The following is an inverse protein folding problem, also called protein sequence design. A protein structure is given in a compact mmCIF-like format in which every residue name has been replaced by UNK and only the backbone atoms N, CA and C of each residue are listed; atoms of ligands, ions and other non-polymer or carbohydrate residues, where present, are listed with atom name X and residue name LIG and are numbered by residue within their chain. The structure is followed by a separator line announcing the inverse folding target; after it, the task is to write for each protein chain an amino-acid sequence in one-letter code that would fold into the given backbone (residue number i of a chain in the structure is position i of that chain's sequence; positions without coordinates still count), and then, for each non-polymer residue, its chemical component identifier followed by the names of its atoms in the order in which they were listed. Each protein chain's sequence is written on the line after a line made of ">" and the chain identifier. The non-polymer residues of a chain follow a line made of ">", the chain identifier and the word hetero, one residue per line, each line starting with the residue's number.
data_IF_233514150938
#
_entry.id   IF_233514150938
#
_cell.length_a   1.000
_cell.length_b   1.000
_cell.length_c   1.000
_cell.angle_alpha   90.00
_cell.angle_beta   90.00
_cell.angle_gamma   90.00
#
_symmetry.space_group_name_H-M   'P 1'
#
loop_
_entity.id
_entity.type
_entity.pdbx_description
1 polymer ?
#
# COMPACT_ATOMS: atom_id res chain seq x y z
N UNK A 1 6.63 16.45 10.62
CA UNK A 1 6.04 17.40 10.34
C UNK A 1 6.66 18.39 8.95
N UNK A 2 4.94 18.73 8.13
CA UNK A 2 5.46 19.40 7.03
C UNK A 2 6.25 20.32 7.23
N UNK A 3 7.42 20.69 6.48
CA UNK A 3 7.97 22.29 6.56
C UNK A 3 7.12 23.23 6.39
N UNK A 4 5.81 23.82 5.55
CA UNK A 4 4.75 24.95 5.72
C UNK A 4 3.75 24.21 5.83
N UNK A 5 2.81 24.99 6.70
CA UNK A 5 1.47 24.85 7.23
C UNK A 5 0.28 25.31 5.96
N UNK A 6 -0.36 24.30 5.58
CA UNK A 6 -1.23 25.14 4.69
C UNK A 6 -2.45 25.26 5.27
N UNK A 7 -3.12 26.16 5.05
CA UNK A 7 -4.31 26.17 5.67
C UNK A 7 -5.41 26.39 4.79
N UNK A 8 -6.75 25.79 4.72
CA UNK A 8 -7.54 25.65 3.63
C UNK A 8 -8.65 27.20 3.65
N UNK A 9 -8.47 27.56 3.16
CA UNK A 9 -9.61 28.94 2.74
C UNK A 9 -11.19 28.34 2.45
N UNK A 10 -12.07 29.43 2.27
CA UNK A 10 -13.19 29.48 2.57
C UNK A 10 -13.58 29.66 1.10
N UNK A 11 -14.44 28.95 0.63
CA UNK A 11 -15.01 29.22 -0.96
C UNK A 11 -16.71 30.67 -0.87
N UNK A 12 -16.39 31.57 -1.09
CA UNK A 12 -17.89 32.17 -0.99
C UNK A 12 -19.30 31.81 -1.80
N UNK A 13 -18.87 30.78 -2.61
CA UNK A 13 -20.19 30.38 -2.76
C UNK A 13 -20.76 28.78 -2.09
N UNK A 14 -19.61 27.89 -1.71
CA UNK A 14 -19.74 26.79 -0.97
C UNK A 14 -20.20 26.05 -1.67
N UNK A 15 -19.96 25.48 -3.01
CA UNK A 15 -20.40 24.61 -4.32
C UNK A 15 -20.73 23.16 -3.13
N UNK A 16 -19.34 23.15 -2.91
CA UNK A 16 -18.83 21.69 -2.61
C UNK A 16 -19.19 21.82 -1.11
N UNK A 17 -19.62 22.44 -0.55
CA UNK A 17 -19.79 22.25 1.29
C UNK A 17 -18.92 21.75 2.36
N UNK A 18 -17.42 22.13 1.24
CA UNK A 18 -16.63 21.77 2.26
C UNK A 18 -15.99 23.35 3.07
N UNK A 19 -16.62 24.87 3.04
CA UNK A 19 -16.82 25.33 4.00
C UNK A 19 -16.64 25.33 5.83
N UNK A 20 -16.81 24.33 6.17
CA UNK A 20 -16.63 23.96 7.56
C UNK A 20 -15.27 23.49 8.04
N UNK A 21 -14.55 23.48 6.96
CA UNK A 21 -13.08 23.01 6.85
C UNK A 21 -12.19 24.26 6.83
N UNK A 22 -12.91 25.26 6.39
CA UNK A 22 -12.24 26.89 6.17
C UNK A 22 -11.18 27.29 8.00
N UNK A 23 -10.38 27.60 7.83
CA UNK A 23 -8.94 27.96 8.53
C UNK A 23 -8.67 26.90 9.26
N UNK A 24 -8.69 25.59 8.90
CA UNK A 24 -8.15 24.35 9.41
C UNK A 24 -7.26 23.96 8.71
N UNK A 25 -6.25 23.22 8.98
CA UNK A 25 -4.41 23.06 8.52
C UNK A 25 -5.00 21.86 8.08
N UNK A 26 -4.89 20.88 6.59
CA UNK A 26 -4.75 20.34 5.82
C UNK A 26 -4.23 19.25 7.11
N UNK A 27 -2.94 19.51 7.90
CA UNK A 27 -2.23 18.47 8.44
C UNK A 27 -3.39 18.05 9.64
N UNK A 28 -4.79 18.76 10.37
CA UNK A 28 -5.25 18.84 11.08
C UNK A 28 -6.15 17.70 10.35
N UNK A 29 -6.54 18.25 9.21
CA UNK A 29 -7.72 17.33 8.87
C UNK A 29 -7.39 16.12 8.02
N UNK A 30 -5.84 15.58 7.87
CA UNK A 30 -5.41 14.33 7.45
C UNK A 30 -5.93 13.40 9.22
N UNK A 31 -5.45 14.24 10.19
CA UNK A 31 -5.35 13.40 11.82
C UNK A 31 -6.98 12.96 11.83
N UNK A 32 -7.89 13.81 11.68
CA UNK A 32 -8.95 13.66 12.06
C UNK A 32 -9.57 12.25 11.15
N UNK A 33 -8.61 12.39 9.87
CA UNK A 33 -9.39 11.33 8.92
C UNK A 33 -8.80 9.86 9.19
N UNK A 34 -6.97 9.88 9.85
CA UNK A 34 -6.67 9.00 10.73
C UNK A 34 -7.54 8.40 11.70
N UNK A 35 -7.69 9.33 13.00
CA UNK A 35 -8.57 9.24 13.96
C UNK A 35 -9.84 8.35 13.56
N UNK A 36 -10.45 9.32 13.03
CA UNK A 36 -12.15 8.57 12.26
C UNK A 36 -11.79 6.78 11.50
N UNK A 37 -10.47 6.62 10.90
CA UNK A 37 -10.69 5.15 10.63
C UNK A 37 -10.08 4.65 11.63
N UNK A 38 -9.56 4.83 12.80
CA UNK A 38 -9.10 4.07 13.80
C UNK A 38 -10.09 3.43 14.64
N UNK A 39 -11.16 4.77 14.82
CA UNK A 39 -12.33 4.48 15.74
C UNK A 39 -13.29 3.43 14.92
N UNK A 40 -13.48 3.30 13.42
CA UNK A 40 -14.33 2.50 12.92
C UNK A 40 -14.08 1.35 12.91
N UNK A 41 -12.06 0.94 12.61
CA UNK A 41 -11.90 0.02 12.39
C UNK A 41 -11.84 -1.15 14.15
N UNK A 42 -11.94 -0.18 15.17
CA UNK A 42 -11.36 -0.76 16.62
C UNK A 42 -13.28 -1.25 16.97
N UNK A 43 -14.56 -0.10 16.48
CA UNK A 43 -16.05 -0.76 16.51
C UNK A 43 -16.07 -1.93 15.85
N UNK A 44 -15.32 -2.23 14.42
CA UNK A 44 -15.67 -3.22 13.95
C UNK A 44 -14.70 -4.62 14.47
N UNK A 45 -14.01 -4.54 15.81
CA UNK A 45 -13.53 -5.47 16.20
C UNK A 45 -12.12 -5.81 15.66
N UNK A 46 -11.23 -4.50 14.76
CA UNK A 46 -10.20 -5.43 14.40
C UNK A 46 -8.60 -4.56 15.32
N UNK A 47 -8.45 -5.09 15.39
CA UNK A 47 -7.00 -4.79 16.68
C UNK A 47 -6.20 -3.84 15.58
N UNK A 48 -5.74 -2.78 16.25
CA UNK A 48 -4.90 -1.09 15.46
C UNK A 48 -3.48 -1.36 15.92
N UNK A 49 -2.54 -1.45 14.85
CA UNK A 49 -1.06 -1.09 15.39
C UNK A 49 -0.68 -0.12 14.73
N UNK A 50 -0.26 1.07 15.40
CA UNK A 50 0.38 2.20 15.13
C UNK A 50 2.01 2.28 14.62
N UNK A 51 2.25 2.80 13.95
CA UNK A 51 3.96 2.64 13.18
C UNK A 51 4.01 4.11 12.94
N UNK A 52 4.61 5.38 13.89
CA UNK A 52 4.92 6.49 13.81
C UNK A 52 6.69 6.79 13.81
N UNK A 53 7.05 7.53 13.16
CA UNK A 53 8.16 7.94 12.54
C UNK A 53 8.41 9.85 13.03
N UNK A 54 9.17 10.01 13.52
CA UNK A 54 9.61 11.74 14.12
C UNK A 54 9.33 12.34 13.23
N UNK A 55 9.72 11.91 11.95
CA UNK A 55 9.98 13.44 10.57
C UNK A 55 10.00 12.58 9.62
N UNK A 56 9.51 13.06 8.47
CA UNK A 56 9.37 13.13 7.17
C UNK A 56 10.76 13.63 6.32
N UNK A 57 11.33 12.21 6.48
CA UNK A 57 13.09 12.91 5.36
C UNK A 57 13.31 11.64 5.00
N UNK A 58 14.52 11.60 4.30
CA UNK A 58 15.08 10.50 3.43
C UNK A 58 15.51 9.16 4.43
N UNK A 59 15.96 9.46 5.71
CA UNK A 59 16.29 8.56 6.46
C UNK A 59 15.22 7.91 7.27
N UNK A 60 14.52 9.06 7.65
CA UNK A 60 12.83 7.85 8.51
C UNK A 60 12.34 7.12 7.30
N UNK A 61 11.78 7.72 6.33
CA UNK A 61 11.25 6.39 5.17
C UNK A 61 12.06 5.70 5.00
N UNK A 62 13.43 5.82 4.13
CA UNK A 62 14.09 4.24 4.49
C UNK A 62 14.07 3.65 5.52
N UNK A 63 14.34 3.44 6.61
CA UNK A 63 13.90 2.99 7.78
C UNK A 63 12.46 2.72 8.15
N UNK A 64 11.61 3.22 7.70
CA UNK A 64 9.79 2.61 7.31
C UNK A 64 10.04 1.38 6.69
N UNK A 65 10.61 1.56 4.97
CA UNK A 65 10.85 0.50 4.22
C UNK A 65 11.70 -0.62 4.95
N UNK A 66 12.77 -0.66 5.26
CA UNK A 66 13.45 -2.20 5.79
C UNK A 66 12.76 -2.38 6.80
N UNK A 67 12.03 -1.53 7.71
CA UNK A 67 10.94 -2.20 8.98
C UNK A 67 10.28 -3.29 7.87
N UNK A 68 9.51 -3.10 7.54
CA UNK A 68 8.41 -3.80 6.82
C UNK A 68 9.08 -4.86 5.89
N UNK A 69 10.35 -4.81 5.26
CA UNK A 69 10.76 -5.62 4.59
C UNK A 69 11.44 -6.43 5.21
N UNK A 70 11.54 -6.30 6.59
CA UNK A 70 12.08 -7.43 7.08
C UNK A 70 10.97 -7.96 7.85
N UNK A 71 9.58 -7.01 8.43
CA UNK A 71 9.55 -7.90 8.96
C UNK A 71 8.56 -8.94 7.97
N UNK A 72 8.38 -8.47 6.53
CA UNK A 72 7.71 -9.59 5.82
C UNK A 72 8.55 -11.11 5.95
N UNK A 73 10.09 -10.72 5.73
CA UNK A 73 10.74 -12.15 5.79
C UNK A 73 10.78 -12.57 7.17
N UNK A 74 10.53 -11.95 8.39
CA UNK A 74 10.43 -12.63 9.87
C UNK A 74 9.13 -13.54 9.72
N UNK A 75 8.12 -12.67 8.89
CA UNK A 75 6.67 -13.30 8.60
C UNK A 75 6.75 -14.43 8.48
N UNK A 76 7.01 -14.18 7.08
CA UNK A 76 7.45 -15.40 6.02
C UNK A 76 8.22 -16.52 7.12
N UNK A 77 9.00 -16.34 7.28
CA UNK A 77 10.03 -17.32 8.28
C UNK A 77 8.94 -18.32 9.21
N UNK A 78 8.19 -17.32 10.17
CA UNK A 78 7.28 -17.48 10.83
C UNK A 78 6.15 -18.72 10.56
N UNK A 79 5.56 -18.24 9.62
CA UNK A 79 4.54 -19.42 8.55
C UNK A 79 5.21 -20.37 7.81
N UNK A 80 6.50 -20.87 7.94
CA UNK A 80 7.54 -21.59 6.99
C UNK A 80 7.20 -21.93 5.74
N UNK A 81 7.42 -20.29 4.95
CA UNK A 81 7.71 -20.18 3.49
C UNK A 81 8.50 -19.71 3.09
N UNK A 82 9.33 -19.59 2.37
CA UNK A 82 10.34 -18.47 1.42
C UNK A 82 9.63 -17.08 1.45
N UNK A 83 10.35 -16.15 2.26
CA UNK A 83 9.99 -14.77 1.73
C UNK A 83 10.83 -14.27 0.31
N UNK A 84 11.85 -15.11 -0.45
CA UNK A 84 12.67 -14.81 -1.79
C UNK A 84 12.10 -15.20 -2.79
N UNK A 85 10.86 -15.84 -2.73
CA UNK A 85 10.60 -16.55 -3.92
C UNK A 85 9.51 -15.67 -3.92
N UNK A 86 8.46 -16.17 -5.62
CA UNK A 86 7.15 -16.14 -5.63
C UNK A 86 6.84 -16.98 -6.79
N UNK A 87 6.09 -18.19 -6.44
CA UNK A 87 5.82 -19.07 -7.32
C UNK A 87 4.91 -18.61 -8.10
N UNK A 88 3.84 -18.09 -7.64
CA UNK A 88 2.48 -17.57 -8.72
C UNK A 88 3.32 -16.69 -9.49
N UNK A 89 3.70 -15.80 -9.04
CA UNK A 89 4.32 -14.67 -10.24
C UNK A 89 4.97 -15.55 -11.55
N UNK A 90 6.01 -16.64 -11.05
CA UNK A 90 6.98 -17.25 -11.95
C UNK A 90 6.12 -18.12 -12.84
N UNK A 91 4.71 -18.68 -12.29
CA UNK A 91 3.93 -19.55 -13.14
C UNK A 91 2.69 -18.82 -14.09
N UNK A 92 2.74 -17.49 -13.65
CA UNK A 92 2.07 -16.60 -14.77
C UNK A 92 2.84 -16.07 -15.86
N UNK A 93 4.20 -15.86 -15.31
CA UNK A 93 5.09 -15.42 -16.47
C UNK A 93 5.35 -16.48 -17.17
N UNK A 94 5.70 -18.08 -16.79
CA UNK A 94 5.88 -19.24 -17.72
C UNK A 94 4.54 -19.25 -18.79
N UNK A 95 3.40 -19.01 -18.02
CA UNK A 95 2.37 -18.82 -18.75
C UNK A 95 2.07 -17.73 -20.03
N UNK A 96 2.51 -17.00 -20.06
CA UNK A 96 2.55 -15.49 -20.86
C UNK A 96 3.66 -15.83 -21.64
N UNK A 97 4.91 -16.49 -21.52
CA UNK A 97 5.86 -16.82 -22.36
C UNK A 97 5.59 -17.65 -23.19
N UNK A 98 4.66 -18.76 -22.93
CA UNK A 98 3.87 -19.66 -24.01
C UNK A 98 3.03 -19.05 -24.83
N UNK A 99 2.23 -18.26 -24.29
CA UNK A 99 0.84 -17.82 -25.01
C UNK A 99 1.29 -16.36 -26.14
N UNK A 100 2.83 -15.78 -26.04
CA UNK A 100 4.13 -15.22 -26.30
C UNK A 100 4.43 -15.89 -27.53
N UNK A 101 4.60 -17.48 -27.61
CA UNK A 101 5.11 -18.54 -28.42
C UNK A 101 6.77 -17.74 -27.88
N UNK A 102 7.78 -17.82 -27.15
CA UNK A 102 8.84 -17.49 -26.64
C UNK A 102 9.57 -18.69 -27.54
N UNK A 103 10.65 -18.76 -28.01
CA UNK A 103 11.41 -19.38 -28.53
C UNK A 103 12.04 -20.59 -27.21
N UNK A 104 12.09 -21.56 -26.91
CA UNK A 104 11.98 -22.62 -26.46
C UNK A 104 11.23 -22.59 -25.30
N UNK A 105 10.00 -22.35 -25.73
CA UNK A 105 8.54 -22.72 -24.90
C UNK A 105 7.05 -23.58 -25.62
N UNK A 106 8.00 -24.11 -26.85
CA UNK A 106 7.18 -24.73 -27.55
C UNK A 106 5.59 -25.44 -27.42
N UNK A 107 6.57 -26.62 -26.42
CA UNK A 107 5.57 -27.90 -25.45
C UNK A 107 4.52 -27.12 -25.04
N UNK A 108 5.33 -25.90 -23.97
CA UNK A 108 3.99 -25.38 -23.65
C UNK A 108 3.18 -24.49 -23.89
N UNK A 109 3.59 -24.09 -25.37
CA UNK A 109 2.38 -23.02 -26.24
C UNK A 109 1.56 -23.97 -26.84
N UNK A 110 1.55 -25.20 -26.96
CA UNK A 110 0.98 -26.93 -27.19
C UNK A 110 0.08 -27.23 -26.38
N UNK A 111 0.35 -27.15 -25.33
CA UNK A 111 -0.59 -27.13 -23.70
C UNK A 111 -1.35 -26.49 -23.33
N UNK A 112 -0.90 -24.86 -23.53
CA UNK A 112 -1.62 -24.03 -23.35
C UNK A 112 -3.18 -23.89 -24.14
N UNK A 113 -2.53 -23.43 -25.51
CA UNK A 113 -3.61 -23.34 -26.53
C UNK A 113 -4.75 -24.45 -26.12
N UNK A 114 -4.44 -25.86 -26.16
CA UNK A 114 -5.52 -26.82 -26.31
C UNK A 114 -6.29 -26.77 -24.82
N UNK A 115 -6.01 -25.84 -24.13
CA UNK A 115 -6.95 -25.35 -22.46
C UNK A 115 -8.12 -24.11 -23.07
N UNK A 116 -7.33 -23.15 -24.02
CA UNK A 116 -8.54 -22.24 -24.37
C UNK A 116 -9.59 -22.65 -25.29
#
# INVERSE_FOLDING_TARGET
>A
MLSRKVVIGSDPQNLDQLNFLAGKSVEHCNHMAELGTVLAHQDGGVPQLQVSVEKVDAFNLGSLFYFFEFACGVSAYTLGVNPFNQPGVEAYKKNMFALLEKPGYEEATKAIKARL
#
